data_IF_319208910198
#
_entry.id   IF_319208910198
#
_cell.length_a   1.000
_cell.length_b   1.000
_cell.length_c   1.000
_cell.angle_alpha   90.00
_cell.angle_beta   90.00
_cell.angle_gamma   90.00
#
_symmetry.space_group_name_H-M   'P 1'
#
loop_
_entity.id
_entity.type
_entity.pdbx_description
1 polymer ?
#
# COMPACT_ATOMS: atom_id res chain seq x y z
N UNK A 1 3.41 5.48 7.05
CA UNK A 1 4.14 5.36 5.79
C UNK A 1 4.01 5.74 3.99
N UNK A 2 2.94 6.73 3.81
CA UNK A 2 2.19 7.38 2.77
C UNK A 2 3.84 8.23 2.87
N UNK A 3 3.66 9.05 4.05
CA UNK A 3 4.59 10.18 4.25
C UNK A 3 6.04 10.05 4.05
N UNK A 4 6.58 8.85 4.59
CA UNK A 4 7.67 8.59 4.42
C UNK A 4 7.86 7.85 2.72
N UNK A 5 7.01 7.74 2.21
CA UNK A 5 7.19 7.44 0.64
C UNK A 5 7.69 8.60 -0.42
N UNK A 6 6.70 9.64 0.27
CA UNK A 6 6.65 11.08 -0.19
C UNK A 6 8.07 11.69 -0.01
N UNK A 7 8.41 11.40 0.97
CA UNK A 7 9.92 11.85 1.50
C UNK A 7 10.93 11.32 0.38
N UNK A 8 10.86 9.89 0.58
CA UNK A 8 12.00 9.37 -0.61
C UNK A 8 11.59 9.31 -1.84
N UNK A 9 10.49 9.69 -2.08
CA UNK A 9 10.55 10.28 -3.60
C UNK A 9 11.23 11.98 -4.39
N UNK A 10 11.03 12.67 -3.12
CA UNK A 10 11.90 13.78 -2.91
C UNK A 10 13.22 13.81 -3.02
N UNK A 11 13.88 13.15 -1.97
CA UNK A 11 15.18 12.83 -2.07
C UNK A 11 15.80 11.94 -3.06
N UNK A 12 15.04 10.92 -3.76
CA UNK A 12 15.55 10.20 -5.14
C UNK A 12 15.17 11.43 -6.23
N UNK A 13 15.20 12.39 -5.92
CA UNK A 13 15.05 13.32 -7.45
C UNK A 13 16.43 12.98 -8.11
N UNK A 14 16.47 13.75 -9.24
CA UNK A 14 17.76 13.56 -10.01
C UNK A 14 19.08 14.09 -9.71
N UNK A 15 18.88 15.61 -8.84
CA UNK A 15 20.01 16.03 -7.95
C UNK A 15 20.83 15.00 -7.17
N UNK A 16 20.38 13.75 -6.55
CA UNK A 16 20.77 13.09 -5.38
C UNK A 16 20.91 11.92 -5.68
N UNK A 17 21.15 11.28 -7.13
CA UNK A 17 21.41 10.08 -7.61
C UNK A 17 22.12 10.00 -8.55
N UNK A 18 23.20 9.13 -8.86
CA UNK A 18 24.25 8.98 -9.26
C UNK A 18 23.51 8.45 -11.18
N UNK A 19 23.06 7.70 -10.86
CA UNK A 19 22.21 7.28 -12.64
C UNK A 19 19.99 7.92 -12.48
N UNK A 20 20.24 7.76 -13.89
CA UNK A 20 18.66 8.00 -14.15
C UNK A 20 17.89 7.14 -13.28
N UNK A 21 18.06 6.05 -13.46
CA UNK A 21 17.41 4.80 -12.92
C UNK A 21 16.81 5.35 -11.45
N UNK A 22 16.92 5.83 -10.87
CA UNK A 22 16.34 6.15 -9.57
C UNK A 22 14.93 7.36 -9.99
N UNK A 23 15.86 8.73 -10.18
CA UNK A 23 14.38 9.33 -10.73
C UNK A 23 13.16 8.80 -11.77
N UNK A 24 13.53 8.40 -12.52
CA UNK A 24 12.86 7.61 -13.79
C UNK A 24 11.93 6.45 -13.01
N UNK A 25 12.17 5.92 -11.74
CA UNK A 25 11.07 4.85 -11.03
C UNK A 25 10.07 5.85 -9.83
N UNK A 26 11.04 7.16 -9.58
CA UNK A 26 10.66 8.07 -8.62
C UNK A 26 9.32 9.17 -9.52
N UNK A 27 9.63 9.68 -10.30
CA UNK A 27 9.16 10.18 -10.94
C UNK A 27 7.48 9.74 -11.41
N UNK A 28 7.09 8.69 -12.16
CA UNK A 28 5.70 8.03 -12.04
C UNK A 28 5.10 7.61 -10.73
N UNK A 29 5.85 7.96 -9.42
CA UNK A 29 5.36 7.26 -8.63
C UNK A 29 4.93 8.45 -7.60
N UNK A 30 5.67 9.25 -7.57
CA UNK A 30 5.42 10.97 -7.34
C UNK A 30 3.77 11.47 -8.12
N UNK A 31 4.04 10.89 -9.17
CA UNK A 31 2.92 12.14 -10.32
C UNK A 31 1.31 10.64 -9.35
N UNK A 32 1.69 9.28 -9.09
CA UNK A 32 0.74 8.57 -8.65
C UNK A 32 -0.12 9.03 -7.43
N UNK A 33 0.91 9.40 -6.41
CA UNK A 33 0.73 9.67 -5.03
C UNK A 33 -0.01 11.00 -4.96
N UNK A 34 -0.03 11.85 -6.00
CA UNK A 34 -0.31 12.92 -6.38
C UNK A 34 -1.65 13.28 -6.28
N UNK A 35 -2.04 12.07 -7.57
CA UNK A 35 -3.57 12.02 -7.99
C UNK A 35 -3.96 11.06 -7.42
N UNK A 36 -4.01 10.37 -7.08
CA UNK A 36 -4.10 8.81 -6.70
C UNK A 36 -4.24 8.59 -4.91
N UNK A 37 -4.00 9.49 -4.43
CA UNK A 37 -3.81 9.43 -2.67
C UNK A 37 -4.67 8.27 -1.84
N UNK A 38 -6.23 8.67 -2.25
CA UNK A 38 -7.21 8.19 -1.37
C UNK A 38 -6.66 6.75 -1.67
N UNK A 39 -6.66 5.79 -3.10
CA UNK A 39 -6.12 4.54 -3.05
C UNK A 39 -5.04 4.05 -2.33
N UNK A 40 -4.01 4.81 -2.17
CA UNK A 40 -3.16 4.94 -1.23
C UNK A 40 -3.15 4.33 -0.15
N UNK A 41 -4.16 5.21 0.35
CA UNK A 41 -4.53 5.00 2.26
C UNK A 41 -5.46 4.12 2.11
N UNK A 42 -6.81 3.89 0.84
CA UNK A 42 -7.26 2.62 1.04
C UNK A 42 -6.33 1.53 1.32
N UNK A 43 -5.00 1.42 0.58
CA UNK A 43 -4.24 0.23 0.40
C UNK A 43 -3.50 -0.02 1.69
N UNK A 44 -3.48 0.88 2.52
CA UNK A 44 -2.75 0.61 3.92
C UNK A 44 -3.69 0.50 5.13
N UNK A 45 -5.22 0.91 4.98
CA UNK A 45 -6.19 0.61 6.10
C UNK A 45 -5.85 -1.16 6.05
N UNK A 46 -5.61 -1.42 7.32
CA UNK A 46 -5.50 -3.35 7.19
C UNK A 46 -7.53 -3.37 7.19
N UNK A 47 -8.01 -4.26 6.29
CA UNK A 47 -8.94 -4.70 6.48
C UNK A 47 -8.51 -5.65 6.99
N UNK A 48 -9.10 -6.35 7.91
CA UNK A 48 -8.57 -7.72 8.99
C UNK A 48 -9.20 -9.18 7.89
N UNK A 49 -8.59 -9.19 7.08
CA UNK A 49 -8.84 -10.32 6.11
C UNK A 49 -8.93 -11.89 7.19
N UNK A 50 -9.87 -11.48 8.23
CA UNK A 50 -10.05 -12.75 8.73
C UNK A 50 -11.65 -13.78 8.06
N UNK A 51 -10.75 -14.65 7.67
CA UNK A 51 -11.63 -16.04 7.44
C UNK A 51 -12.91 -16.08 8.56
N UNK A 52 -12.91 -15.21 9.76
CA UNK A 52 -14.13 -15.01 10.78
C UNK A 52 -15.18 -14.51 10.35
N UNK A 53 -15.09 -13.86 8.81
CA UNK A 53 -16.46 -12.92 8.11
C UNK A 53 -17.30 -13.96 8.15
N UNK A 54 -18.49 -14.27 9.17
CA UNK A 54 -19.54 -15.12 8.97
C UNK A 54 -20.04 -15.05 7.18
N UNK A 55 -19.53 -15.82 6.42
CA UNK A 55 -19.98 -16.15 5.32
C UNK A 55 -21.57 -16.91 5.43
N UNK A 56 -22.53 -16.19 5.02
CA UNK A 56 -24.12 -16.48 5.25
C UNK A 56 -24.47 -18.00 4.71
N UNK A 57 -24.83 -18.57 5.70
CA UNK A 57 -25.18 -20.14 5.49
C UNK A 57 -23.97 -21.15 5.72
N UNK A 58 -23.05 -20.65 6.70
CA UNK A 58 -22.13 -21.63 6.85
C UNK A 58 -22.18 -21.65 8.65
N UNK A 59 -22.16 -22.72 9.02
CA UNK A 59 -21.82 -23.24 10.48
C UNK A 59 -21.05 -22.41 11.26
N UNK A 60 -21.35 -21.56 12.31
CA UNK A 60 -20.24 -20.94 12.87
C UNK A 60 -19.38 -22.03 13.81
N UNK A 61 -19.88 -23.22 14.00
CA UNK A 61 -18.88 -24.13 14.86
C UNK A 61 -17.74 -24.58 14.59
N UNK A 62 -17.61 -24.49 13.20
CA UNK A 62 -16.42 -24.94 11.97
C UNK A 62 -15.10 -23.99 12.04
N UNK A 63 -15.54 -22.53 12.49
CA UNK A 63 -14.38 -21.88 12.60
C UNK A 63 -13.07 -21.66 13.38
N UNK A 64 -13.95 -22.53 14.52
CA UNK A 64 -12.63 -22.50 15.52
C UNK A 64 -11.96 -23.96 15.89
N UNK A 65 -12.28 -24.89 14.58
CA UNK A 65 -11.69 -26.26 14.63
C UNK A 65 -10.18 -26.78 13.42
N UNK A 66 -9.65 -25.89 13.30
CA UNK A 66 -8.59 -24.99 12.48
C UNK A 66 -7.40 -25.14 13.55
N UNK A 67 -6.59 -26.23 13.08
CA UNK A 67 -5.14 -26.60 13.97
C UNK A 67 -4.23 -25.28 13.38
#
# INVERSE_FOLDING_TARGET
>A
DIETLEHLCRSLSPVHTFCAHAPGAVEPLQSAIKYFREEFEAGIIQEDYTNANLIRGIQPNLLKSRW
#
